data_IF_076046846565
#
_entry.id   IF_076046846565
#
_cell.length_a   1.000
_cell.length_b   1.000
_cell.length_c   1.000
_cell.angle_alpha   90.00
_cell.angle_beta   90.00
_cell.angle_gamma   90.00
#
_symmetry.space_group_name_H-M   'P 1'
#
loop_
_entity.id
_entity.type
_entity.pdbx_description
1 polymer ?
#
# COMPACT_ATOMS: atom_id res chain seq x y z
N UNK A 1 31.72 36.21 37.19
CA UNK A 1 32.70 35.87 35.87
C UNK A 1 32.36 34.76 35.30
N UNK A 2 32.74 33.46 36.72
CA UNK A 2 32.55 32.44 36.95
C UNK A 2 30.71 31.59 35.66
N UNK A 3 29.60 32.48 36.12
CA UNK A 3 28.56 32.24 35.78
C UNK A 3 28.27 32.35 33.80
N UNK A 4 29.01 33.32 33.41
CA UNK A 4 29.14 33.92 32.20
C UNK A 4 29.65 33.00 31.48
N UNK A 5 30.62 32.38 32.16
CA UNK A 5 31.77 31.33 31.74
C UNK A 5 31.31 29.85 31.33
N UNK A 6 30.28 29.10 32.31
CA UNK A 6 29.24 28.30 32.61
C UNK A 6 28.13 28.54 31.33
N UNK A 7 27.58 29.21 30.85
CA UNK A 7 26.66 29.66 30.39
C UNK A 7 27.21 29.58 29.07
N UNK A 8 28.23 30.28 28.27
CA UNK A 8 28.97 30.19 26.84
C UNK A 8 29.30 28.43 26.58
N UNK A 9 30.06 28.23 27.97
CA UNK A 9 30.06 26.52 27.75
C UNK A 9 28.69 25.58 27.47
N UNK A 10 27.83 25.88 28.17
CA UNK A 10 26.49 25.16 27.64
C UNK A 10 26.06 25.00 26.37
N UNK A 11 26.10 27.15 26.29
CA UNK A 11 25.37 27.47 25.00
C UNK A 11 26.47 26.84 23.60
N UNK A 12 28.14 25.99 23.91
CA UNK A 12 28.67 25.84 22.93
C UNK A 12 28.54 24.21 22.72
N UNK A 13 28.28 23.20 23.91
CA UNK A 13 27.35 22.22 23.64
C UNK A 13 25.98 21.53 23.05
N UNK A 14 24.86 22.87 22.81
CA UNK A 14 24.42 22.34 21.80
C UNK A 14 24.29 22.81 20.86
N UNK A 15 25.69 23.20 20.27
CA UNK A 15 26.09 23.32 18.81
C UNK A 15 26.60 22.34 18.55
N UNK A 16 26.61 21.29 19.02
CA UNK A 16 27.34 19.82 18.56
C UNK A 16 26.78 18.71 18.67
N UNK A 17 25.16 18.81 18.31
CA UNK A 17 24.37 17.53 18.50
C UNK A 17 24.79 17.00 17.06
N UNK A 18 24.87 16.55 16.48
CA UNK A 18 25.06 16.15 15.32
C UNK A 18 23.91 15.89 14.94
N UNK A 19 22.65 16.28 14.01
CA UNK A 19 21.60 16.49 13.56
C UNK A 19 21.97 15.15 12.58
N UNK A 20 21.14 14.08 12.81
CA UNK A 20 20.63 13.39 12.01
C UNK A 20 20.96 13.95 10.43
N UNK A 21 21.27 13.80 9.98
CA UNK A 21 21.79 14.25 8.08
C UNK A 21 21.78 13.13 7.57
N UNK A 22 20.31 12.69 6.82
CA UNK A 22 20.20 11.68 6.22
C UNK A 22 21.33 11.80 4.82
N UNK A 23 22.01 11.16 4.75
CA UNK A 23 23.30 11.01 3.47
C UNK A 23 22.52 10.61 2.85
N UNK A 24 22.20 12.01 1.89
CA UNK A 24 21.79 11.73 -0.22
C UNK A 24 23.03 10.84 -0.83
N UNK A 25 22.95 10.36 -1.61
CA UNK A 25 24.11 9.89 -2.48
C UNK A 25 23.05 9.12 -4.37
N UNK A 26 23.53 9.23 -5.00
CA UNK A 26 22.77 8.88 -6.55
C UNK A 26 22.24 8.30 -6.53
N UNK A 27 22.02 7.09 -5.53
CA UNK A 27 20.93 6.07 -5.87
C UNK A 27 20.78 5.47 -6.68
N UNK A 28 21.35 5.00 -7.73
CA UNK A 28 21.73 4.78 -9.22
C UNK A 28 22.08 3.33 -9.04
N UNK A 29 21.56 1.98 -9.97
CA UNK A 29 21.92 0.95 -10.08
C UNK A 29 21.57 0.15 -8.23
N UNK A 30 20.78 0.43 -7.56
CA UNK A 30 20.85 -0.03 -6.27
C UNK A 30 19.96 -1.10 -6.75
N UNK A 31 19.84 -1.77 -5.22
CA UNK A 31 18.97 -2.88 -4.66
C UNK A 31 17.91 -2.40 -3.91
N UNK A 32 16.78 -2.54 -4.35
CA UNK A 32 15.42 -2.41 -3.75
C UNK A 32 15.15 -3.64 -3.16
N UNK A 33 14.35 -3.61 -1.89
CA UNK A 33 13.86 -4.94 -1.63
C UNK A 33 12.25 -4.33 -1.09
N UNK A 34 11.32 -4.78 -1.28
CA UNK A 34 9.92 -4.58 -1.05
C UNK A 34 9.02 -5.99 -0.80
N UNK A 35 8.01 -5.53 -0.33
CA UNK A 35 6.88 -6.43 0.29
C UNK A 35 6.04 -6.87 -0.75
N UNK A 36 5.00 -6.31 -0.88
CA UNK A 36 3.55 -6.91 -2.25
C UNK A 36 3.85 -6.13 -3.20
N UNK A 37 3.17 -7.13 -3.87
CA UNK A 37 3.12 -6.30 -5.26
C UNK A 37 2.76 -4.82 -5.83
N UNK A 38 1.65 -4.77 -4.98
CA UNK A 38 1.52 -3.18 -5.01
C UNK A 38 2.76 -2.10 -4.93
N UNK A 39 2.81 -2.32 -3.98
CA UNK A 39 4.33 -1.51 -3.32
C UNK A 39 5.36 -1.67 -4.78
N UNK A 40 5.66 -2.74 -5.00
CA UNK A 40 6.75 -2.94 -6.44
C UNK A 40 6.43 -2.50 -7.78
N UNK A 41 5.33 -2.49 -7.54
CA UNK A 41 4.45 -1.42 -9.44
C UNK A 41 4.55 -0.01 -9.14
N UNK A 42 4.89 0.21 -7.63
CA UNK A 42 4.77 1.69 -7.64
C UNK A 42 6.17 1.79 -7.59
N UNK A 43 7.24 0.91 -6.99
CA UNK A 43 8.50 1.48 -6.94
C UNK A 43 9.11 1.12 -8.72
N UNK A 44 8.45 0.16 -9.37
CA UNK A 44 9.15 -0.27 -11.03
C UNK A 44 8.35 0.90 -11.79
N UNK A 45 6.97 1.91 -11.55
CA UNK A 45 6.60 3.09 -12.02
C UNK A 45 7.55 4.25 -11.82
N UNK A 46 7.54 4.50 -10.74
CA UNK A 46 8.45 6.03 -10.16
C UNK A 46 9.78 5.67 -10.38
N UNK A 47 10.48 4.44 -10.65
CA UNK A 47 12.20 4.30 -10.31
C UNK A 47 12.54 2.88 -10.96
N UNK A 48 12.16 2.09 -11.57
CA UNK A 48 12.31 1.00 -12.25
C UNK A 48 13.55 1.09 -13.06
N UNK A 49 13.75 1.89 -13.80
CA UNK A 49 15.00 1.89 -14.60
C UNK A 49 16.36 2.07 -13.60
N UNK A 50 16.51 2.47 -12.58
CA UNK A 50 17.34 3.20 -11.59
C UNK A 50 17.78 2.07 -10.84
N UNK A 51 17.00 1.48 -10.76
CA UNK A 51 16.95 0.16 -9.78
C UNK A 51 16.28 -1.40 -9.55
N UNK A 52 17.29 -2.54 -9.40
CA UNK A 52 17.07 -3.75 -9.08
C UNK A 52 15.57 -3.89 -7.97
N UNK A 53 14.74 -4.53 -8.61
CA UNK A 53 13.34 -4.14 -7.42
C UNK A 53 13.11 -5.73 -7.23
N UNK A 54 13.14 -5.99 -6.12
CA UNK A 54 12.53 -7.56 -5.48
C UNK A 54 11.39 -7.74 -4.51
N UNK A 55 10.86 -8.68 -4.29
CA UNK A 55 9.77 -8.87 -3.31
C UNK A 55 10.36 -9.61 -2.15
N UNK A 56 10.66 -9.33 -0.88
CA UNK A 56 10.87 -10.38 0.26
C UNK A 56 9.43 -11.27 0.10
N UNK A 57 8.76 -11.38 -0.37
CA UNK A 57 7.89 -12.34 -0.71
C UNK A 57 7.72 -13.16 -1.82
N UNK A 58 7.97 -14.54 -1.82
CA UNK A 58 7.80 -15.11 -3.14
C UNK A 58 6.67 -15.38 -3.89
N UNK A 59 6.52 -15.51 -5.39
CA UNK A 59 5.23 -15.53 -6.03
C UNK A 59 4.14 -16.90 -5.97
N UNK A 60 3.00 -16.27 -5.31
CA UNK A 60 2.04 -17.25 -5.37
C UNK A 60 1.89 -17.54 -3.67
N UNK A 61 2.87 -16.65 -2.72
CA UNK A 61 2.43 -17.49 -1.28
C UNK A 61 1.43 -16.18 -0.67
N UNK A 62 0.76 -16.96 0.06
CA UNK A 62 -0.11 -15.97 0.89
C UNK A 62 0.65 -15.49 1.69
N UNK A 63 0.49 -13.78 1.54
CA UNK A 63 1.60 -13.04 2.65
C UNK A 63 0.97 -13.13 4.16
N UNK A 64 -0.38 -13.92 4.03
CA UNK A 64 -0.76 -13.84 5.74
C UNK A 64 0.13 -14.88 6.55
N UNK A 65 0.32 -15.99 5.48
CA UNK A 65 0.80 -17.04 6.11
C UNK A 65 1.78 -17.03 6.08
N UNK A 66 2.91 -16.75 5.13
CA UNK A 66 4.47 -16.79 5.16
C UNK A 66 5.15 -15.65 5.82
N UNK A 67 5.95 -17.02 6.51
CA UNK A 67 7.27 -15.88 7.71
C UNK A 67 8.52 -15.92 7.29
N UNK A 68 9.29 -14.95 7.14
CA UNK A 68 10.42 -14.50 6.57
C UNK A 68 11.56 -15.29 7.78
N UNK A 69 12.52 -16.42 7.20
CA UNK A 69 13.14 -16.76 8.80
C UNK A 69 14.26 -15.52 8.92
N UNK A 70 15.31 -15.80 10.31
CA UNK A 70 15.97 -15.02 10.52
C UNK A 70 17.34 -14.51 9.55
N UNK A 71 17.62 -15.65 8.89
CA UNK A 71 18.88 -15.91 8.04
C UNK A 71 17.84 -15.28 6.39
N UNK A 72 16.97 -15.29 6.35
CA UNK A 72 16.27 -14.29 5.10
C UNK A 72 16.60 -12.80 5.60
N UNK A 73 15.75 -12.84 6.90
CA UNK A 73 15.76 -10.84 7.30
C UNK A 73 17.75 -10.24 7.40
N UNK A 74 18.20 -11.32 7.81
CA UNK A 74 19.89 -10.51 7.52
C UNK A 74 19.90 -10.37 6.10
N UNK A 75 20.13 -11.52 5.21
CA UNK A 75 19.98 -11.39 4.08
C UNK A 75 19.77 -9.99 3.20
N UNK A 76 17.96 -9.68 2.99
CA UNK A 76 17.66 -8.55 3.16
C UNK A 76 17.99 -7.59 3.65
N UNK A 77 18.22 -7.26 4.82
CA UNK A 77 18.91 -5.76 5.56
C UNK A 77 20.51 -5.42 4.79
N UNK A 78 21.37 -6.11 3.72
CA UNK A 78 22.32 -5.86 3.09
C UNK A 78 21.77 -4.55 2.17
N UNK A 79 20.26 -4.70 1.62
CA UNK A 79 19.87 -3.88 0.50
C UNK A 79 20.18 -2.52 0.62
N UNK A 80 20.26 -2.03 -0.27
CA UNK A 80 20.45 -0.57 -0.30
C UNK A 80 18.94 0.39 0.02
N UNK A 81 17.77 -0.51 0.07
CA UNK A 81 16.81 0.48 0.32
C UNK A 81 15.58 -0.47 0.83
N UNK A 82 14.77 -0.44 1.71
CA UNK A 82 13.42 -1.12 1.95
C UNK A 82 12.19 -0.82 1.95
N UNK A 83 11.53 -1.12 1.06
CA UNK A 83 9.96 -0.11 0.91
C UNK A 83 8.97 -1.17 1.52
N UNK A 84 8.01 -0.46 2.66
CA UNK A 84 7.06 -1.17 3.32
C UNK A 84 5.57 -0.69 3.17
N UNK A 85 4.86 -1.44 3.82
CA UNK A 85 3.86 -0.98 4.29
C UNK A 85 3.78 -1.35 5.85
N UNK A 86 3.55 -0.32 6.94
CA UNK A 86 3.83 0.26 8.33
C UNK A 86 2.27 -0.65 9.13
N UNK A 87 1.26 -0.75 7.99
CA UNK A 87 -0.24 -1.24 8.37
C UNK A 87 -0.35 -2.86 8.96
N UNK A 88 0.73 -3.38 8.65
CA UNK A 88 0.39 -4.75 8.27
C UNK A 88 2.10 -5.79 9.07
N UNK A 89 2.20 -6.55 9.65
CA UNK A 89 3.40 -7.51 9.89
C UNK A 89 4.66 -6.88 8.80
N UNK A 90 4.69 -5.85 7.94
CA UNK A 90 5.62 -6.11 6.91
C UNK A 90 6.77 -4.87 7.63
N UNK A 91 5.88 -4.19 9.21
CA UNK A 91 6.66 -3.25 10.13
C UNK A 91 7.72 -4.13 10.80
N UNK A 92 7.08 -5.60 11.59
CA UNK A 92 7.92 -5.88 12.26
C UNK A 92 9.55 -6.38 11.50
N UNK A 93 9.22 -6.76 10.36
CA UNK A 93 10.26 -6.87 9.74
C UNK A 93 11.14 -5.75 9.10
N UNK A 94 10.64 -4.53 8.79
CA UNK A 94 11.52 -3.31 8.85
C UNK A 94 12.03 -3.48 9.89
N UNK A 95 11.83 -3.35 10.99
CA UNK A 95 11.97 -3.51 12.30
C UNK A 95 13.26 -4.26 12.58
N UNK A 96 13.30 -5.28 12.34
CA UNK A 96 14.22 -6.44 12.66
C UNK A 96 15.51 -6.28 11.85
N UNK A 97 15.16 -5.92 10.37
CA UNK A 97 15.94 -5.26 9.26
C UNK A 97 16.96 -4.39 9.95
N UNK A 98 16.70 -3.38 10.22
CA UNK A 98 17.18 -2.03 10.72
C UNK A 98 17.90 -2.45 12.04
N UNK A 99 17.47 -3.28 12.80
CA UNK A 99 18.36 -3.62 13.69
C UNK A 99 19.41 -4.61 13.38
N UNK A 100 19.23 -5.67 12.26
CA UNK A 100 20.57 -6.05 11.88
C UNK A 100 21.58 -5.19 11.44
N UNK A 101 21.02 -4.21 10.33
CA UNK A 101 21.59 -2.95 9.80
C UNK A 101 21.02 -1.72 10.21
N UNK A 102 21.93 -1.12 10.52
CA UNK A 102 21.71 0.60 11.34
C UNK A 102 21.87 1.66 10.02
N UNK A 103 22.39 1.22 9.19
CA UNK A 103 22.32 1.68 7.97
C UNK A 103 21.41 1.96 6.64
N UNK A 104 20.84 0.64 7.35
CA UNK A 104 19.08 0.39 6.03
C UNK A 104 18.61 1.23 5.55
N UNK A 105 18.41 2.38 4.51
CA UNK A 105 17.54 3.22 4.45
C UNK A 105 16.32 2.60 3.94
N UNK A 106 14.84 2.67 4.47
CA UNK A 106 13.86 2.57 4.45
C UNK A 106 12.63 3.38 4.20
N UNK A 107 11.87 3.02 3.14
CA UNK A 107 10.12 4.23 3.10
C UNK A 107 9.29 3.03 3.85
N UNK A 108 8.48 4.09 4.64
CA UNK A 108 7.19 3.59 4.66
C UNK A 108 5.81 4.45 3.71
N UNK A 109 5.58 3.39 2.84
CA UNK A 109 4.40 4.16 1.78
C UNK A 109 3.34 3.92 2.86
N UNK A 110 2.98 3.69 3.79
CA UNK A 110 1.73 3.86 4.34
C UNK A 110 1.07 4.76 5.45
N UNK A 111 2.03 5.71 5.48
CA UNK A 111 2.28 6.96 6.47
C UNK A 111 1.25 7.61 6.15
N UNK A 112 0.60 8.03 7.52
CA UNK A 112 -0.67 8.90 7.34
C UNK A 112 -1.89 8.47 6.80
N UNK A 113 -2.15 7.25 6.23
CA UNK A 113 -2.82 6.76 5.69
C UNK A 113 -3.99 5.72 6.44
N UNK A 114 -5.01 5.38 6.68
CA UNK A 114 -6.22 4.40 7.11
C UNK A 114 -6.85 4.15 6.18
N UNK A 115 -6.97 2.70 6.72
CA UNK A 115 -8.29 2.49 5.90
C UNK A 115 -9.32 1.39 6.81
N UNK A 116 -10.42 1.11 6.38
CA UNK A 116 -11.55 0.78 7.17
C UNK A 116 -12.43 -0.50 7.63
N UNK A 117 -12.12 -1.04 6.49
CA UNK A 117 -12.70 -2.33 6.32
C UNK A 117 -11.55 -3.95 6.13
N UNK A 118 -10.91 -3.55 5.07
CA UNK A 118 -9.88 -4.13 4.62
C UNK A 118 -8.70 -3.80 3.88
N UNK A 119 -7.03 -4.12 4.13
CA UNK A 119 -6.24 -3.18 4.12
C UNK A 119 -5.75 -3.65 2.79
N UNK A 120 -6.76 -4.23 1.96
CA UNK A 120 -6.53 -3.95 0.40
C UNK A 120 -7.34 -2.84 0.37
N UNK A 121 -8.19 -2.08 0.63
CA UNK A 121 -8.24 -0.70 0.39
C UNK A 121 -6.95 0.72 -0.18
N UNK A 122 -5.76 0.04 0.63
CA UNK A 122 -4.56 1.28 0.62
C UNK A 122 -4.04 1.60 -1.14
N UNK A 123 -4.49 0.15 -1.53
CA UNK A 123 -4.51 0.15 -3.28
C UNK A 123 -5.33 -0.36 -4.71
N UNK A 124 -6.58 -0.33 -3.51
CA UNK A 124 -7.22 -0.84 -4.36
C UNK A 124 -8.65 0.98 -4.55
N UNK A 125 -8.38 1.44 -3.24
CA UNK A 125 -9.23 2.77 -3.93
C UNK A 125 -7.76 4.08 -4.04
N UNK A 126 -8.15 4.12 -5.42
CA UNK A 126 -7.11 5.22 -6.38
C UNK A 126 -6.66 6.20 -5.49
N UNK A 127 -7.27 6.83 -4.31
CA UNK A 127 -7.01 8.03 -3.51
C UNK A 127 -6.03 7.76 -2.64
N UNK A 128 -6.46 6.40 -2.13
CA UNK A 128 -5.37 5.75 -0.64
C UNK A 128 -3.88 5.41 -1.43
N UNK A 129 -4.06 4.55 -2.61
CA UNK A 129 -2.71 4.07 -3.99
C UNK A 129 -2.12 5.48 -4.55
N UNK A 130 -2.40 6.63 -4.16
CA UNK A 130 -1.85 7.88 -4.72
C UNK A 130 -1.36 8.48 -3.87
N UNK A 131 -1.73 8.23 -2.54
CA UNK A 131 -1.14 8.64 -1.09
C UNK A 131 0.25 7.64 -1.13
N UNK A 132 0.19 6.58 -1.23
CA UNK A 132 1.27 5.66 -0.69
C UNK A 132 2.28 6.02 -2.10
N UNK A 133 1.65 6.64 -3.48
CA UNK A 133 2.63 6.66 -4.29
C UNK A 133 3.54 7.94 -3.99
N UNK A 134 2.88 9.20 -3.38
CA UNK A 134 3.30 10.15 -3.03
C UNK A 134 4.35 9.86 -1.58
N UNK A 135 3.82 8.74 -0.73
CA UNK A 135 4.86 8.93 0.35
C UNK A 135 6.26 8.05 -0.37
N UNK A 136 6.11 7.48 -1.45
CA UNK A 136 7.11 6.31 -2.61
C UNK A 136 7.93 7.46 -3.07
N UNK A 137 7.37 8.40 -3.43
CA UNK A 137 8.18 9.30 -4.31
C UNK A 137 8.77 10.33 -3.06
N UNK A 138 8.34 11.03 -2.10
CA UNK A 138 8.86 11.65 -1.24
C UNK A 138 10.11 11.04 -0.44
N UNK A 139 10.09 9.84 0.04
CA UNK A 139 10.71 9.18 0.75
C UNK A 139 12.26 8.59 0.05
N UNK A 140 12.09 8.82 -1.82
CA UNK A 140 13.33 8.31 -2.85
C UNK A 140 13.95 9.60 -2.94
N UNK A 141 12.81 10.66 -2.38
CA UNK A 141 13.58 12.18 -2.89
C UNK A 141 14.44 12.52 -1.38
N UNK A 142 14.28 11.70 -0.59
CA UNK A 142 14.57 12.31 0.52
C UNK A 142 16.18 11.49 1.05
N UNK A 143 16.73 10.15 -0.03
CA UNK A 143 17.76 9.59 -0.30
C UNK A 143 18.75 9.72 -1.86
N UNK A 144 18.05 10.52 -2.64
CA UNK A 144 17.95 11.47 -3.76
C UNK A 144 19.24 12.62 -3.67
N UNK A 145 20.56 12.71 -4.40
CA UNK A 145 21.21 14.07 -4.93
C UNK A 145 21.58 14.04 -6.21
N UNK A 146 21.28 13.32 -7.05
CA UNK A 146 21.17 13.48 -8.29
C UNK A 146 19.73 14.08 -8.63
N UNK A 147 19.95 15.28 -9.38
CA UNK A 147 18.93 16.08 -10.07
C UNK A 147 18.28 15.58 -10.79
N UNK A 148 19.15 14.87 -12.03
CA UNK A 148 18.53 14.30 -13.18
C UNK A 148 17.79 13.34 -12.96
N UNK A 149 17.62 12.64 -11.83
CA UNK A 149 16.57 11.81 -11.73
C UNK A 149 15.93 11.86 -10.75
N UNK A 150 15.44 13.47 -10.41
CA UNK A 150 14.63 13.23 -9.24
C UNK A 150 13.31 14.26 -10.70
N UNK A 151 14.25 15.43 -11.45
CA UNK A 151 13.07 15.84 -12.51
C UNK A 151 13.60 16.14 -13.79
N UNK A 152 13.34 15.74 -14.70
CA UNK A 152 14.17 16.28 -16.28
C UNK A 152 13.54 16.31 -17.32
N UNK A 153 13.76 17.02 -18.50
CA UNK A 153 12.99 17.28 -19.88
C UNK A 153 12.69 16.31 -20.41
N UNK A 154 12.97 14.77 -20.94
CA UNK A 154 12.66 13.79 -21.31
C UNK A 154 11.86 13.15 -20.39
N UNK A 155 11.16 13.28 -19.11
CA UNK A 155 9.71 12.77 -18.46
C UNK A 155 10.22 11.60 -17.61
N UNK A 156 11.68 10.92 -17.66
CA UNK A 156 12.31 9.98 -17.09
C UNK A 156 12.26 10.32 -15.40
N UNK A 157 12.03 11.71 -15.04
CA UNK A 157 12.24 12.00 -13.70
C UNK A 157 11.16 10.89 -12.88
N UNK A 158 11.76 10.92 -11.16
CA UNK A 158 10.30 10.46 -10.40
C UNK A 158 9.55 11.32 -10.45
N UNK A 159 9.52 12.83 -10.40
CA UNK A 159 8.30 13.75 -10.45
C UNK A 159 7.86 13.59 -11.53
N UNK A 160 8.27 13.19 -12.72
CA UNK A 160 7.29 13.19 -13.90
C UNK A 160 6.99 12.27 -14.07
N UNK A 161 7.16 11.10 -13.33
CA UNK A 161 6.50 9.85 -13.55
C UNK A 161 5.25 9.64 -12.56
N UNK A 162 5.78 10.18 -11.35
CA UNK A 162 4.71 10.40 -10.16
C UNK A 162 3.15 11.32 -10.87
N UNK A 163 3.43 12.80 -11.74
CA UNK A 163 2.43 13.24 -12.15
C UNK A 163 1.66 12.48 -13.03
N UNK A 164 2.35 11.32 -13.73
CA UNK A 164 1.53 10.78 -15.18
C UNK A 164 0.35 9.47 -14.18
N UNK A 165 1.54 8.76 -12.94
CA UNK A 165 0.67 8.02 -11.99
C UNK A 165 -0.62 9.20 -11.65
N UNK A 166 0.00 9.93 -10.76
CA UNK A 166 -1.21 11.12 -10.18
C UNK A 166 -2.40 10.96 -11.02
N UNK A 167 -2.06 11.28 -12.31
CA UNK A 167 -3.10 11.66 -13.81
C UNK A 167 -4.01 10.45 -13.80
N UNK A 168 -3.05 9.26 -14.07
CA UNK A 168 -4.24 8.12 -13.96
C UNK A 168 -4.88 7.36 -13.07
N UNK A 169 -4.49 7.91 -11.80
CA UNK A 169 -5.32 7.35 -10.86
C UNK A 169 -6.16 8.54 -10.20
N UNK A 170 -6.17 9.52 -10.50
CA UNK A 170 -7.52 10.62 -10.51
C UNK A 170 -8.43 10.30 -11.52
N UNK A 171 -7.67 10.08 -12.81
CA UNK A 171 -9.29 9.62 -13.89
C UNK A 171 -9.78 8.50 -13.53
N UNK A 172 -8.99 7.25 -12.85
CA UNK A 172 -9.70 5.80 -12.40
C UNK A 172 -10.62 6.50 -11.41
N UNK A 173 -9.94 6.96 -10.74
CA UNK A 173 -11.48 7.40 -9.69
C UNK A 173 -12.59 8.43 -9.81
N UNK A 174 -12.34 9.49 -10.42
CA UNK A 174 -13.66 10.13 -11.37
C UNK A 174 -14.18 8.82 -12.38
N UNK A 175 -13.67 7.86 -13.19
CA UNK A 175 -14.46 6.89 -13.74
C UNK A 175 -15.34 5.86 -12.87
N UNK A 176 -14.90 5.46 -11.75
CA UNK A 176 -15.37 4.97 -10.84
C UNK A 176 -16.64 5.67 -10.44
N UNK A 177 -16.58 6.95 -10.07
CA UNK A 177 -17.60 7.62 -9.32
C UNK A 177 -18.59 8.21 -10.89
N UNK A 178 -18.11 7.80 -11.85
CA UNK A 178 -19.26 8.45 -13.07
C UNK A 178 -19.98 7.22 -13.11
N UNK A 179 -19.25 5.71 -13.68
CA UNK A 179 -19.59 4.69 -13.78
C UNK A 179 -21.15 4.40 -12.62
N UNK A 180 -20.66 4.16 -11.36
CA UNK A 180 -21.31 4.38 -10.44
C UNK A 180 -23.13 5.06 -10.62
N UNK A 181 -22.27 6.31 -10.50
CA UNK A 181 -23.81 7.25 -10.42
C UNK A 181 -24.33 7.26 -11.58
N UNK A 182 -24.14 6.48 -12.87
CA UNK A 182 -25.00 6.48 -14.16
C UNK A 182 -25.68 4.71 -13.89
N UNK A 183 -25.18 3.96 -13.04
CA UNK A 183 -25.87 2.38 -12.65
C UNK A 183 -26.89 2.65 -12.14
N UNK A 184 -27.92 1.46 -13.06
CA UNK A 184 -28.86 1.72 -12.80
C UNK A 184 -29.70 0.55 -11.37
N UNK A 185 -28.61 -0.04 -10.90
CA UNK A 185 -28.71 -0.91 -9.77
C UNK A 185 -27.28 -0.09 -8.75
N UNK A 186 -27.45 -0.17 -7.46
CA UNK A 186 -26.72 0.45 -6.44
C UNK A 186 -26.45 -0.08 -5.40
N UNK A 187 -26.68 -1.91 -5.17
CA UNK A 187 -26.46 -2.56 -4.47
C UNK A 187 -25.97 -3.97 -5.47
N UNK A 188 -24.66 -4.08 -4.76
CA UNK A 188 -23.94 -5.40 -5.23
C UNK A 188 -23.79 -6.38 -4.38
N UNK A 189 -23.57 -7.52 -4.75
CA UNK A 189 -23.19 -8.75 -3.45
C UNK A 189 -21.89 -9.02 -3.99
N UNK A 190 -21.11 -9.49 -2.91
CA UNK A 190 -19.39 -9.83 -3.11
C UNK A 190 -19.47 -11.00 -2.03
N UNK A 191 -18.18 -11.46 -2.26
CA UNK A 191 -17.80 -12.28 -1.76
C UNK A 191 -16.00 -12.05 -0.76
N UNK A 192 -15.90 -11.11 -0.58
CA UNK A 192 -14.86 -10.53 -0.10
C UNK A 192 -15.00 -9.14 0.10
N UNK A 193 -14.26 -8.65 1.12
CA UNK A 193 -14.55 -7.42 2.22
C UNK A 193 -13.43 -6.61 0.96
N UNK A 194 -12.94 -7.24 0.38
CA UNK A 194 -11.78 -6.00 -0.98
C UNK A 194 -12.51 -4.98 -1.34
N UNK A 195 -14.13 -5.16 -1.86
CA UNK A 195 -14.60 -4.14 -2.77
C UNK A 195 -15.29 -3.41 -2.03
N UNK A 196 -15.35 -3.54 -0.72
CA UNK A 196 -16.10 -2.56 0.03
C UNK A 196 -15.61 -0.92 0.06
N UNK A 197 -14.45 -0.80 -0.39
CA UNK A 197 -13.65 0.62 -0.85
C UNK A 197 -14.75 1.43 -2.01
N UNK A 198 -15.66 0.61 -2.85
CA UNK A 198 -16.78 1.19 -3.79
C UNK A 198 -17.75 1.90 -3.04
N UNK A 199 -17.86 1.58 -1.88
CA UNK A 199 -18.76 2.41 -0.72
C UNK A 199 -18.69 3.43 -0.69
N UNK A 200 -17.82 4.49 -1.17
CA UNK A 200 -16.65 6.08 -1.01
C UNK A 200 -17.84 6.12 -2.57
N UNK A 201 -18.57 6.08 -3.32
CA UNK A 201 -18.74 6.20 -4.58
C UNK A 201 -20.25 6.09 -4.43
N UNK A 202 -21.02 5.61 -3.56
CA UNK A 202 -22.42 5.47 -2.86
C UNK A 202 -22.82 4.30 -3.72
N UNK A 203 -21.90 3.13 -3.60
CA UNK A 203 -22.32 1.58 -4.25
C UNK A 203 -22.62 1.17 -2.64
N UNK A 204 -23.59 0.29 -2.42
CA UNK A 204 -23.99 -0.60 -1.41
C UNK A 204 -23.33 -1.77 -1.60
N UNK A 205 -22.50 -2.45 -1.17
CA UNK A 205 -21.36 -3.52 -0.87
C UNK A 205 -22.54 -4.61 0.03
N UNK A 206 -22.73 -5.24 -0.14
CA UNK A 206 -22.90 -6.30 0.81
C UNK A 206 -21.74 -7.77 0.47
N UNK A 207 -21.09 -7.71 1.36
CA UNK A 207 -20.31 -8.68 1.82
C UNK A 207 -20.85 -10.20 2.61
N UNK A 208 -20.60 -11.44 1.47
CA UNK A 208 -20.27 -12.75 2.14
C UNK A 208 -19.38 -13.03 2.42
N UNK A 209 -18.04 -12.31 2.97
CA UNK A 209 -16.65 -13.15 3.51
C UNK A 209 -16.74 -13.21 4.50
N UNK A 210 -16.61 -14.76 4.58
CA UNK A 210 -16.57 -16.03 5.52
C UNK A 210 -15.81 -15.25 7.03
N UNK A 211 -15.77 -14.05 7.63
CA UNK A 211 -15.76 -14.28 8.71
C UNK A 211 -16.15 -13.84 10.15
N UNK A 212 -15.63 -13.00 11.43
CA UNK A 212 -16.81 -12.72 12.42
C UNK A 212 -17.76 -11.74 12.14
N UNK A 213 -17.46 -10.49 10.71
CA UNK A 213 -18.52 -9.57 10.47
C UNK A 213 -19.66 -10.20 9.84
N UNK A 214 -19.87 -11.66 9.45
CA UNK A 214 -21.11 -12.01 8.55
C UNK A 214 -22.05 -12.84 9.61
N UNK A 215 -22.97 -11.79 9.45
CA UNK A 215 -24.24 -12.13 10.17
C UNK A 215 -25.12 -13.13 9.62
N UNK A 216 -26.26 -13.79 10.15
CA UNK A 216 -27.49 -14.47 9.51
C UNK A 216 -28.66 -13.50 9.07
N UNK A 217 -28.35 -12.57 9.72
CA UNK A 217 -29.24 -11.11 9.13
C UNK A 217 -28.78 -10.77 7.52
N UNK A 218 -27.63 -10.62 7.46
CA UNK A 218 -26.87 -10.32 5.78
C UNK A 218 -26.88 -11.20 4.77
N UNK A 219 -26.98 -12.51 5.68
CA UNK A 219 -27.59 -14.18 4.65
C UNK A 219 -28.59 -13.85 4.47
N UNK A 220 -29.67 -13.65 5.06
CA UNK A 220 -30.70 -13.69 4.81
C UNK A 220 -31.76 -12.26 3.82
N UNK A 221 -30.63 -11.40 4.42
CA UNK A 221 -30.84 -10.39 3.75
C UNK A 221 -30.99 -10.62 2.16
N UNK A 222 -29.64 -10.92 1.41
CA UNK A 222 -28.84 -11.52 0.25
C UNK A 222 -29.73 -12.12 -0.47
N UNK A 223 -30.50 -13.71 0.42
CA UNK A 223 -31.40 -14.29 -0.09
C UNK A 223 -32.64 -13.92 -0.44
N UNK A 224 -33.11 -12.46 0.39
CA UNK A 224 -34.49 -11.80 0.01
C UNK A 224 -34.50 -10.70 -1.39
N UNK A 225 -33.01 -10.16 -1.37
CA UNK A 225 -32.92 -9.57 -2.45
C UNK A 225 -32.72 -10.36 -3.91
N UNK A 226 -32.09 -11.55 -4.20
CA UNK A 226 -32.12 -12.71 -5.14
C UNK A 226 -33.65 -13.20 -5.07
N UNK A 227 -34.41 -13.76 -4.24
CA UNK A 227 -35.43 -14.18 -4.58
C UNK A 227 -36.56 -13.18 -4.90
N UNK A 228 -36.11 -11.71 -4.95
CA UNK A 228 -36.98 -10.73 -5.63
C UNK A 228 -36.52 -10.04 -6.79
N UNK A 229 -35.50 -10.60 -7.54
CA UNK A 229 -34.29 -10.78 -8.40
C UNK A 229 -34.02 -9.07 -8.60
N UNK A 230 -34.13 -8.61 -7.39
CA UNK A 230 -32.62 -7.32 -7.55
C UNK A 230 -31.30 -7.49 -7.77
N UNK A 231 -30.77 -8.42 -7.00
CA UNK A 231 -29.34 -8.90 -7.04
C UNK A 231 -29.47 -10.17 -8.15
N UNK A 232 -28.46 -10.63 -8.92
CA UNK A 232 -28.56 -11.24 -9.82
C UNK A 232 -27.13 -12.15 -10.41
N UNK A 233 -26.41 -11.45 -9.52
CA UNK A 233 -24.81 -11.87 -9.41
C UNK A 233 -24.11 -11.85 -7.81
N UNK A 234 -23.17 -12.52 -7.65
CA UNK A 234 -22.57 -12.21 -7.03
C UNK A 234 -20.92 -12.20 -7.89
N UNK A 235 -20.57 -10.98 -7.28
CA UNK A 235 -19.21 -10.65 -7.43
C UNK A 235 -17.94 -11.47 -6.51
N UNK A 236 -17.07 -12.31 -7.24
CA UNK A 236 -15.25 -12.73 -6.58
C UNK A 236 -14.54 -12.26 -6.76
N UNK A 237 -13.83 -12.26 -6.14
CA UNK A 237 -12.37 -12.07 -5.81
C UNK A 237 -11.35 -12.94 -6.56
N UNK A 238 -12.05 -13.92 -6.63
CA UNK A 238 -11.20 -15.93 -6.85
C UNK A 238 -12.01 -16.68 -8.02
N UNK A 239 -11.63 -17.32 -8.37
CA UNK A 239 -12.34 -18.47 -9.41
C UNK A 239 -13.27 -19.43 -8.64
N UNK A 240 -12.79 -19.67 -7.34
CA UNK A 240 -13.54 -20.68 -6.53
C UNK A 240 -14.25 -19.54 -5.54
N UNK A 241 -15.67 -19.48 -5.01
CA UNK A 241 -15.88 -18.54 -4.26
C UNK A 241 -15.95 -19.12 -2.67
N UNK A 242 -16.64 -18.82 -1.64
CA UNK A 242 -16.86 -19.14 -0.17
C UNK A 242 -17.93 -20.11 0.07
N UNK A 243 -18.16 -21.06 0.97
CA UNK A 243 -19.26 -21.57 0.66
C UNK A 243 -20.40 -21.41 1.35
N UNK A 244 -20.49 -20.09 2.09
CA UNK A 244 -21.93 -19.16 1.88
C UNK A 244 -22.20 -18.63 0.35
N UNK A 245 -21.62 -18.03 -0.13
CA UNK A 245 -21.81 -17.69 -2.00
C UNK A 245 -22.22 -19.24 -2.42
N UNK A 246 -21.66 -19.95 -2.60
CA UNK A 246 -21.80 -21.58 -2.98
C UNK A 246 -23.39 -21.96 -2.86
N UNK A 247 -23.63 -21.59 -1.47
CA UNK A 247 -25.24 -22.49 -1.57
C UNK A 247 -26.41 -21.39 -1.64
N UNK A 248 -25.38 -20.02 -1.54
CA UNK A 248 -26.92 -19.15 -2.24
C UNK A 248 -26.57 -19.37 -3.83
N UNK A 249 -25.78 -19.37 -5.00
CA UNK A 249 -25.76 -19.48 -5.99
C UNK A 249 -26.43 -20.75 -6.24
N UNK A 250 -26.14 -22.27 -5.79
CA UNK A 250 -26.93 -23.50 -5.88
C UNK A 250 -28.25 -23.29 -5.60
N UNK A 251 -28.84 -22.37 -4.58
CA UNK A 251 -30.08 -22.27 -3.79
C UNK A 251 -31.09 -21.89 -5.25
N UNK A 252 -30.36 -21.05 -5.34
CA UNK A 252 -31.18 -19.45 -5.99
C UNK A 252 -30.75 -19.35 -7.47
N UNK A 253 -29.87 -20.08 -8.39
CA UNK A 253 -29.68 -20.08 -9.70
C UNK A 253 -29.19 -18.91 -9.94
N UNK A 254 -28.47 -18.19 -9.20
CA UNK A 254 -27.84 -16.82 -9.87
C UNK A 254 -26.18 -16.99 -9.73
#
# INVERSE_FOLDING_TARGET
>A
MKIKKFLILALLIILITPGCSITKDSMEDITIYTTIYPIKYLLDSLYGDNATINSIYPSGVDTNDYELSDKKLEEYSKTDLFVFNSLDKDRDYAVKMINKNKNLKVIDVSLGITYVDDITELWLNPYNYLMMAQNTKDGLLEYIDNPYLISNTDGTGIENKYEELKYNLSRLDADYKEDINLATYKTIVVDDDMFKFLEKYNLRVISLEDNDNLTDSTINEVKKLVNNGTIKYIYSSKDETNDVCKNIINNYAI
#
